data_IF_745453575771
#
_entry.id   IF_745453575771
#
_cell.length_a   1.000
_cell.length_b   1.000
_cell.length_c   1.000
_cell.angle_alpha   90.00
_cell.angle_beta   90.00
_cell.angle_gamma   90.00
#
_symmetry.space_group_name_H-M   'P 1'
#
loop_
_entity.id
_entity.type
_entity.pdbx_description
1 polymer ?
#
# COMPACT_ATOMS: atom_id res chain seq x y z
N UNK A 1 -0.61 25.32 -7.11
CA UNK A 1 -0.39 23.48 -7.40
C UNK A 1 0.71 23.88 -5.82
N UNK A 2 -0.41 23.75 -4.32
CA UNK A 2 0.79 22.93 -3.80
C UNK A 2 1.65 21.78 -3.68
N UNK A 3 3.03 21.47 -3.63
CA UNK A 3 3.22 20.11 -4.04
C UNK A 3 4.09 20.42 -2.51
N UNK A 4 2.70 19.63 -1.62
CA UNK A 4 3.09 18.70 -0.31
C UNK A 4 4.76 18.29 -0.62
N UNK A 5 5.69 18.14 0.20
CA UNK A 5 6.51 16.94 0.31
C UNK A 5 5.97 16.16 0.14
N UNK A 6 6.41 14.90 -0.69
CA UNK A 6 5.92 13.19 -0.57
C UNK A 6 5.74 13.32 0.94
N UNK A 7 4.69 13.06 1.32
CA UNK A 7 4.52 12.79 2.55
C UNK A 7 4.67 11.32 3.50
N UNK A 8 5.76 11.56 4.26
CA UNK A 8 6.04 9.95 4.83
C UNK A 8 5.50 9.11 4.51
N UNK A 9 3.58 9.22 4.96
CA UNK A 9 2.87 8.73 4.54
C UNK A 9 2.71 7.57 3.05
N UNK A 10 3.12 8.72 1.95
CA UNK A 10 3.25 8.09 0.87
C UNK A 10 4.55 7.01 0.31
N UNK A 11 5.77 7.79 1.06
CA UNK A 11 7.31 7.19 0.83
C UNK A 11 6.63 5.43 1.74
N UNK A 12 6.18 5.15 2.98
CA UNK A 12 5.93 3.89 3.44
C UNK A 12 4.81 3.21 2.83
N UNK A 13 4.02 3.95 2.53
CA UNK A 13 3.16 3.26 1.45
C UNK A 13 4.11 2.56 0.27
N UNK A 14 4.59 3.07 -1.08
CA UNK A 14 5.21 3.47 -2.27
C UNK A 14 6.18 1.68 -1.42
N UNK A 15 7.37 2.05 -0.19
CA UNK A 15 7.94 1.01 0.55
C UNK A 15 7.15 -0.49 0.55
N UNK A 16 6.17 -0.05 1.46
CA UNK A 16 5.40 -1.27 1.46
C UNK A 16 4.46 -2.02 -0.13
N UNK A 17 3.85 -1.44 -0.34
CA UNK A 17 3.65 -1.41 -2.04
C UNK A 17 4.70 -2.41 -2.68
N UNK A 18 6.51 -1.84 -2.77
CA UNK A 18 7.27 -2.58 -3.55
C UNK A 18 7.43 -3.99 -2.99
N UNK A 19 7.57 -4.32 -1.72
CA UNK A 19 7.42 -5.04 -0.92
C UNK A 19 6.68 -6.17 -1.30
N UNK A 20 5.24 -6.12 -1.22
CA UNK A 20 3.59 -6.43 -1.66
C UNK A 20 4.33 -6.94 -3.10
N UNK A 21 4.85 -5.84 -3.68
CA UNK A 21 4.73 -6.09 -5.89
C UNK A 21 5.85 -7.28 -5.62
N UNK A 22 6.88 -7.09 -4.92
CA UNK A 22 8.07 -8.56 -5.24
C UNK A 22 7.41 -9.39 -4.62
N UNK A 23 7.05 -9.66 -3.54
CA UNK A 23 6.24 -10.91 -3.14
C UNK A 23 5.10 -11.34 -4.17
N UNK A 24 3.96 -10.55 -4.78
CA UNK A 24 3.67 -11.23 -5.56
C UNK A 24 4.22 -11.30 -7.46
N UNK A 25 5.45 -11.05 -6.94
CA UNK A 25 6.07 -11.48 -8.43
C UNK A 25 6.72 -12.97 -8.28
N UNK A 26 6.98 -12.81 -7.22
CA UNK A 26 7.55 -14.63 -6.65
C UNK A 26 6.69 -15.76 -6.35
N UNK A 27 5.66 -15.04 -6.14
CA UNK A 27 4.75 -16.11 -5.34
C UNK A 27 3.34 -16.10 -6.37
N UNK A 28 3.66 -17.64 -6.87
CA UNK A 28 2.42 -17.77 -7.58
C UNK A 28 0.94 -18.09 -7.08
N UNK A 29 0.85 -18.20 -6.08
CA UNK A 29 -0.41 -18.49 -5.01
C UNK A 29 -1.06 -17.13 -5.05
N UNK A 30 0.13 -16.00 -4.76
CA UNK A 30 -0.65 -14.43 -5.18
C UNK A 30 -1.13 -14.31 -6.27
N UNK A 31 -0.39 -14.44 -7.14
CA UNK A 31 -0.26 -14.17 -9.06
C UNK A 31 -2.04 -14.84 -9.28
N UNK A 32 -2.06 -16.07 -8.92
CA UNK A 32 -3.64 -17.00 -8.93
C UNK A 32 -4.90 -16.13 -8.41
N UNK A 33 -4.42 -15.09 -7.13
CA UNK A 33 -5.71 -15.13 -6.11
C UNK A 33 -5.69 -15.92 -4.85
N UNK A 34 -4.61 -17.00 -4.66
CA UNK A 34 -4.74 -17.73 -3.56
C UNK A 34 -4.76 -16.89 -2.37
N UNK A 35 -4.77 -17.37 -1.48
CA UNK A 35 -4.65 -17.53 -0.02
C UNK A 35 -3.29 -17.99 0.09
N UNK A 36 -2.70 -16.69 0.48
CA UNK A 36 -0.72 -17.12 0.70
C UNK A 36 -0.72 -16.66 2.46
N UNK A 37 -0.29 -17.29 3.06
CA UNK A 37 0.00 -17.01 4.36
C UNK A 37 1.07 -16.46 4.98
N UNK A 38 2.33 -16.01 3.29
CA UNK A 38 3.40 -15.03 3.66
C UNK A 38 3.25 -13.43 3.35
N UNK A 39 2.16 -14.09 2.66
CA UNK A 39 1.95 -12.53 1.72
C UNK A 39 0.37 -12.08 2.41
N UNK A 40 -0.58 -12.37 3.27
CA UNK A 40 -1.38 -12.15 4.45
C UNK A 40 -0.84 -10.72 4.89
N UNK A 41 0.44 -10.81 5.75
CA UNK A 41 0.59 -9.78 6.44
C UNK A 41 1.51 -8.68 5.63
N UNK A 42 2.03 -8.95 4.61
CA UNK A 42 2.35 -8.07 3.22
C UNK A 42 1.24 -7.25 2.94
N UNK A 43 -0.03 -7.54 2.75
CA UNK A 43 -1.57 -7.37 1.89
C UNK A 43 -2.19 -6.37 2.92
N UNK A 44 -2.43 -7.13 4.51
CA UNK A 44 -2.78 -6.11 5.53
C UNK A 44 -2.14 -4.91 5.68
N UNK A 45 -0.83 -4.86 5.55
CA UNK A 45 -0.39 -3.90 5.70
C UNK A 45 0.26 -2.43 4.82
N UNK A 46 -0.39 -3.12 3.30
CA UNK A 46 -0.63 -2.73 2.72
C UNK A 46 -1.90 -1.49 2.52
N UNK A 47 -2.94 -2.50 2.94
CA UNK A 47 -4.30 -2.44 2.70
C UNK A 47 -4.34 -0.81 3.98
N UNK A 48 -3.77 -1.27 5.23
CA UNK A 48 -3.77 -0.37 6.15
C UNK A 48 -3.31 0.96 5.56
N UNK A 49 -2.08 1.17 4.77
CA UNK A 49 -1.31 2.49 4.58
C UNK A 49 -2.21 3.11 3.39
N UNK A 50 -2.95 2.06 2.38
CA UNK A 50 -3.89 2.86 1.47
C UNK A 50 -4.88 3.17 1.72
N UNK A 51 -5.43 2.65 2.91
CA UNK A 51 -6.73 3.08 3.61
C UNK A 51 -6.20 4.73 4.52
N UNK A 52 -4.84 4.98 5.31
CA UNK A 52 -4.84 5.79 5.75
C UNK A 52 -4.29 6.99 5.06
N UNK A 53 -3.73 6.71 3.13
CA UNK A 53 -3.47 7.84 2.30
C UNK A 53 -4.52 8.15 2.01
N UNK A 54 -5.70 7.32 1.90
CA UNK A 54 -6.97 7.69 1.14
C UNK A 54 -8.28 8.70 1.93
N UNK A 55 -8.38 8.24 3.60
CA UNK A 55 -8.34 9.29 4.44
C UNK A 55 -7.84 10.26 4.04
N UNK A 56 -6.62 10.43 4.49
CA UNK A 56 -5.88 11.71 4.46
C UNK A 56 -6.46 12.54 2.84
N UNK A 57 -6.30 12.03 1.24
CA UNK A 57 -6.57 12.45 0.13
C UNK A 57 -8.70 13.29 0.38
N UNK A 58 -9.46 12.76 1.16
CA UNK A 58 -10.49 12.80 1.47
C UNK A 58 -11.01 13.67 2.48
N UNK A 59 -9.86 14.10 3.42
CA UNK A 59 -9.73 15.10 4.15
C UNK A 59 -9.08 16.24 3.91
N UNK A 60 -7.75 16.30 2.74
CA UNK A 60 -7.96 17.35 2.31
C UNK A 60 -8.50 18.05 1.16
N UNK A 61 -9.07 17.25 0.49
CA UNK A 61 -10.28 17.36 -0.29
C UNK A 61 -11.57 18.37 -0.12
N UNK A 62 -11.84 17.76 1.41
CA UNK A 62 -13.17 18.67 1.88
C UNK A 62 -12.65 19.84 2.96
N UNK A 63 -11.08 20.65 2.30
CA UNK A 63 -10.76 21.71 3.03
C UNK A 63 -10.86 23.15 1.87
#
# INVERSE_FOLDING_TARGET
MTKQPPDDLYLRYMAAFRAATAHTADCPACQAGQDCAPGAPLHERLARLQDAYRARQAKQRRR
#
